data_IF_475235471166
#
_entry.id   IF_475235471166
#
_cell.length_a   1.000
_cell.length_b   1.000
_cell.length_c   1.000
_cell.angle_alpha   90.00
_cell.angle_beta   90.00
_cell.angle_gamma   90.00
#
_symmetry.space_group_name_H-M   'P 1'
#
loop_
_entity.id
_entity.type
_entity.pdbx_description
1 polymer ?
#
# COMPACT_ATOMS: atom_id res chain seq x y z
N UNK A 1 8.01 30.02 -27.69
CA UNK A 1 6.88 29.76 -26.69
C UNK A 1 8.29 29.11 -25.40
N UNK A 2 7.46 29.69 -24.36
CA UNK A 2 8.14 29.30 -22.94
C UNK A 2 7.94 27.69 -22.89
N UNK A 3 8.69 27.17 -22.39
CA UNK A 3 8.15 25.68 -21.94
C UNK A 3 8.00 25.89 -20.65
N UNK A 4 6.77 25.80 -20.23
CA UNK A 4 6.00 25.69 -18.77
C UNK A 4 7.02 24.30 -18.10
N UNK A 5 7.89 24.38 -17.75
CA UNK A 5 8.57 23.65 -16.65
C UNK A 5 7.71 23.83 -15.10
N UNK A 6 7.20 23.19 -14.83
CA UNK A 6 7.08 22.86 -13.33
C UNK A 6 8.07 23.15 -12.72
N UNK A 7 7.63 23.59 -11.33
CA UNK A 7 9.10 24.08 -10.17
C UNK A 7 8.60 22.89 -9.61
N UNK A 8 10.21 22.56 -8.84
CA UNK A 8 10.47 21.50 -7.91
C UNK A 8 9.86 21.34 -6.84
N UNK A 9 9.65 22.43 -6.30
CA UNK A 9 8.74 22.57 -4.94
C UNK A 9 7.31 22.60 -5.26
N UNK A 10 7.03 22.63 -6.65
CA UNK A 10 5.27 22.73 -7.39
C UNK A 10 4.93 20.63 -7.23
N UNK A 11 6.27 20.42 -8.14
CA UNK A 11 6.21 18.84 -8.47
C UNK A 11 7.30 17.83 -7.09
N UNK A 12 7.37 18.25 -6.19
CA UNK A 12 7.81 17.61 -4.46
C UNK A 12 6.19 17.90 -4.25
N UNK A 13 5.48 18.53 -4.16
CA UNK A 13 4.13 18.65 -3.68
C UNK A 13 3.35 18.14 -4.30
N UNK A 14 3.43 17.59 -5.40
CA UNK A 14 2.10 17.02 -6.42
C UNK A 14 2.95 15.37 -6.68
N UNK A 15 4.18 15.30 -6.19
CA UNK A 15 4.46 13.81 -6.01
C UNK A 15 3.93 13.56 -4.48
N UNK A 16 4.20 14.15 -3.77
CA UNK A 16 3.64 13.72 -1.80
C UNK A 16 1.75 13.89 -2.38
N UNK A 17 1.10 14.75 -2.97
CA UNK A 17 -0.55 14.11 -3.12
C UNK A 17 -0.89 13.27 -4.60
N UNK A 18 0.41 13.31 -5.24
CA UNK A 18 0.09 12.04 -6.21
C UNK A 18 1.61 10.92 -7.00
N UNK A 19 1.47 10.39 -5.92
CA UNK A 19 3.07 9.36 -5.53
C UNK A 19 3.24 8.62 -6.84
N UNK A 20 2.43 8.51 -7.61
CA UNK A 20 2.36 7.76 -8.84
C UNK A 20 3.24 8.86 -10.13
N UNK A 21 4.00 8.65 -10.25
CA UNK A 21 4.74 9.09 -11.29
C UNK A 21 5.30 8.05 -12.29
N UNK A 22 4.50 8.02 -13.22
CA UNK A 22 4.26 6.54 -13.94
C UNK A 22 5.66 5.33 -13.99
N UNK A 23 6.90 5.68 -13.28
CA UNK A 23 7.97 4.80 -13.34
C UNK A 23 7.95 4.86 -11.90
N UNK A 24 7.60 5.67 -11.18
CA UNK A 24 8.68 5.99 -10.01
C UNK A 24 8.03 4.66 -8.68
N UNK A 25 9.20 4.35 -7.86
CA UNK A 25 9.06 3.44 -6.73
C UNK A 25 9.35 4.04 -5.74
N UNK A 26 8.75 3.99 -4.84
CA UNK A 26 8.52 4.56 -3.34
C UNK A 26 8.87 3.62 -2.43
N UNK A 27 9.02 4.39 -0.64
CA UNK A 27 9.33 3.33 0.08
C UNK A 27 9.02 3.64 1.24
N UNK A 28 8.10 3.02 2.19
CA UNK A 28 6.84 2.99 3.31
C UNK A 28 7.36 1.79 3.93
N UNK A 29 6.98 2.40 5.41
CA UNK A 29 7.13 1.42 6.25
C UNK A 29 5.31 1.67 7.05
N UNK A 30 5.24 0.59 7.46
CA UNK A 30 3.48 0.70 8.50
C UNK A 30 3.74 1.26 9.28
N UNK A 31 2.47 1.66 9.93
CA UNK A 31 2.24 2.76 10.87
C UNK A 31 2.31 1.98 12.56
N UNK A 32 1.90 1.04 12.76
CA UNK A 32 1.91 -0.24 13.79
C UNK A 32 3.84 -0.58 14.30
N UNK A 33 4.46 0.00 13.37
CA UNK A 33 6.03 -0.21 13.44
C UNK A 33 6.69 1.51 14.24
N UNK A 34 5.61 2.53 14.56
CA UNK A 34 5.75 3.54 14.81
C UNK A 34 5.38 4.25 16.09
N UNK A 35 5.34 3.30 16.65
CA UNK A 35 4.60 3.47 18.01
C UNK A 35 5.57 3.68 18.98
N UNK A 36 5.45 4.50 19.96
CA UNK A 36 6.39 5.55 20.94
C UNK A 36 6.15 5.02 22.55
N UNK A 37 7.15 4.63 23.51
CA UNK A 37 6.87 5.00 25.08
C UNK A 37 6.30 6.03 25.16
N UNK A 38 5.38 6.13 25.90
CA UNK A 38 4.50 7.15 27.25
C UNK A 38 5.63 8.11 27.52
N UNK A 39 6.31 7.48 28.54
CA UNK A 39 7.35 8.18 29.39
C UNK A 39 8.52 8.62 29.01
N UNK A 40 9.46 7.70 27.74
CA UNK A 40 10.38 8.35 27.09
C UNK A 40 10.05 9.01 25.74
N UNK A 41 8.87 9.38 24.86
CA UNK A 41 9.23 9.73 23.81
C UNK A 41 9.53 9.08 22.40
N UNK A 42 10.28 7.67 23.21
CA UNK A 42 11.25 6.99 22.17
C UNK A 42 10.25 6.23 21.14
N UNK A 43 10.60 5.67 20.07
CA UNK A 43 10.17 4.82 19.68
C UNK A 43 10.02 3.18 19.98
N UNK A 44 9.15 2.42 20.31
CA UNK A 44 9.23 1.10 20.34
C UNK A 44 10.64 0.04 20.05
N UNK A 45 10.22 0.00 18.59
CA UNK A 45 10.84 -0.24 17.62
C UNK A 45 11.99 0.43 17.39
N UNK A 46 13.67 0.49 17.14
CA UNK A 46 14.13 1.13 16.51
C UNK A 46 13.90 1.58 15.40
N UNK A 47 14.23 3.09 14.43
CA UNK A 47 13.84 3.29 13.04
C UNK A 47 14.91 2.37 12.51
N UNK A 48 15.74 1.51 12.77
CA UNK A 48 16.74 1.16 11.47
C UNK A 48 16.21 -0.46 11.34
N UNK A 49 15.61 -0.76 12.21
CA UNK A 49 14.66 -2.40 12.44
C UNK A 49 13.47 -1.56 11.84
N UNK A 50 13.04 -0.93 11.02
CA UNK A 50 11.82 -0.71 10.70
C UNK A 50 11.33 -1.48 9.47
N UNK A 51 10.34 -1.97 9.09
CA UNK A 51 10.54 -3.00 7.33
C UNK A 51 9.74 -1.69 6.68
N UNK A 52 10.79 -1.85 5.12
CA UNK A 52 10.73 -1.05 4.38
C UNK A 52 10.06 -1.81 3.36
N UNK A 53 8.82 -0.87 2.69
CA UNK A 53 8.52 -1.89 1.80
C UNK A 53 8.56 -0.79 0.46
N UNK A 54 9.21 -1.59 -0.83
CA UNK A 54 9.23 -0.59 -1.73
C UNK A 54 8.04 -0.71 -2.81
N UNK A 55 7.50 0.10 -3.49
CA UNK A 55 6.18 0.22 -3.91
C UNK A 55 5.78 1.28 -5.10
N UNK A 56 5.73 0.35 -6.24
CA UNK A 56 5.76 0.97 -7.67
C UNK A 56 4.42 1.70 -7.43
N UNK A 57 3.83 2.34 -8.66
CA UNK A 57 2.78 2.67 -8.90
C UNK A 57 2.09 1.87 -9.52
N UNK A 58 0.72 1.77 -9.50
CA UNK A 58 -0.43 1.21 -10.34
C UNK A 58 -0.39 1.76 -11.33
N UNK A 59 -0.60 0.75 -12.44
CA UNK A 59 -0.79 0.86 -13.96
C UNK A 59 -2.72 1.24 -14.00
N UNK A 60 -2.67 1.69 -14.92
CA UNK A 60 -4.04 2.44 -15.35
C UNK A 60 -5.20 1.51 -15.26
N UNK A 61 -4.31 -0.21 -15.83
CA UNK A 61 -5.74 -1.43 -15.39
C UNK A 61 -5.87 -2.07 -14.30
N UNK A 62 -4.47 -1.73 -13.67
CA UNK A 62 -4.73 -2.60 -12.10
C UNK A 62 -5.51 -1.35 -10.89
N UNK A 63 -5.31 -0.15 -11.46
CA UNK A 63 -5.71 1.15 -10.78
C UNK A 63 -7.89 0.85 -11.35
N UNK A 64 -8.16 0.48 -12.58
CA UNK A 64 -9.37 0.73 -12.64
C UNK A 64 -10.31 -1.01 -12.14
N UNK A 65 -9.37 -1.95 -12.09
CA UNK A 65 -10.13 -3.05 -11.54
C UNK A 65 -9.97 -3.12 -10.10
N UNK A 66 -9.11 -2.44 -8.87
CA UNK A 66 -9.28 -2.30 -7.80
C UNK A 66 -10.01 -1.35 -7.35
N UNK A 67 -10.59 -0.41 -8.85
CA UNK A 67 -11.36 0.84 -8.02
C UNK A 67 -13.02 -0.10 -8.03
N UNK A 68 -13.03 -1.10 -8.93
CA UNK A 68 -14.37 -2.04 -9.15
C UNK A 68 -14.39 -2.70 -8.09
N UNK A 69 -13.07 -3.16 -7.48
CA UNK A 69 -13.74 -4.51 -6.81
C UNK A 69 -13.92 -3.52 -5.15
N UNK A 70 -13.37 -2.17 -4.91
CA UNK A 70 -13.55 -1.48 -3.78
C UNK A 70 -14.96 -0.94 -3.98
N UNK A 71 -15.51 -0.49 -5.23
CA UNK A 71 -17.25 0.02 -5.57
C UNK A 71 -17.74 -1.23 -4.83
N UNK A 72 -17.66 -2.85 -5.60
CA UNK A 72 -18.39 -3.57 -5.37
C UNK A 72 -18.36 -3.85 -3.97
N UNK A 73 -17.53 -3.91 -3.04
CA UNK A 73 -17.25 -3.88 -1.92
C UNK A 73 -18.94 -3.23 -1.12
N UNK A 74 -18.79 -2.25 -1.52
CA UNK A 74 -20.06 -1.31 -1.20
C UNK A 74 -21.35 -1.55 -1.32
N UNK A 75 -21.73 -2.93 -2.26
CA UNK A 75 -22.89 -3.05 -2.85
C UNK A 75 -23.20 -4.87 -2.43
N UNK A 76 -22.30 -5.19 -1.63
CA UNK A 76 -22.41 -6.80 -1.08
C UNK A 76 -23.16 -6.47 0.27
N UNK A 77 -24.47 -6.94 0.31
CA UNK A 77 -24.88 -7.02 1.61
C UNK A 77 -24.31 -8.25 2.19
N UNK A 78 -24.05 -7.73 4.01
CA UNK A 78 -23.06 -8.68 4.57
C UNK A 78 -23.07 -10.15 4.51
N UNK A 79 -24.29 -10.92 3.98
CA UNK A 79 -24.71 -12.07 4.14
C UNK A 79 -24.05 -12.72 3.60
N UNK A 80 -23.12 -12.29 2.07
CA UNK A 80 -22.36 -13.32 0.86
C UNK A 80 -21.08 -13.15 1.24
N UNK A 81 -20.70 -13.68 2.18
CA UNK A 81 -19.06 -14.44 2.72
C UNK A 81 -18.36 -14.72 1.74
N UNK A 82 -18.77 -15.59 0.85
CA UNK A 82 -18.29 -15.84 -0.14
C UNK A 82 -17.19 -14.75 -1.68
N UNK A 83 -18.62 -14.08 -1.43
CA UNK A 83 -17.96 -12.68 -2.29
C UNK A 83 -17.11 -11.68 -1.33
N UNK A 84 -17.28 -11.65 -0.04
CA UNK A 84 -16.03 -10.61 0.30
C UNK A 84 -14.52 -11.37 0.43
N UNK A 85 -14.67 -12.65 0.43
CA UNK A 85 -13.26 -13.55 0.72
C UNK A 85 -12.43 -13.17 -0.90
N UNK A 86 -13.28 -13.27 -1.93
CA UNK A 86 -13.11 -13.25 -3.34
C UNK A 86 -12.31 -12.09 -3.43
N UNK A 87 -13.11 -10.67 -3.07
CA UNK A 87 -12.66 -9.25 -3.18
C UNK A 87 -11.60 -9.31 -1.97
N UNK A 88 -11.47 -9.35 -1.18
CA UNK A 88 -10.35 -9.62 -0.38
C UNK A 88 -8.54 -10.06 -1.39
N UNK A 89 -8.77 -11.25 -1.51
CA UNK A 89 -8.18 -11.95 -2.08
C UNK A 89 -7.66 -11.36 -3.71
N UNK A 90 -8.33 -10.62 -4.01
CA UNK A 90 -8.27 -9.92 -5.45
C UNK A 90 -7.24 -8.56 -4.97
N UNK A 91 -7.92 -7.56 -4.02
CA UNK A 91 -7.10 -6.73 -3.04
C UNK A 91 -5.74 -6.88 -3.01
N UNK A 92 -5.78 -8.18 -2.17
CA UNK A 92 -4.34 -8.86 -1.77
C UNK A 92 -3.37 -8.93 -2.98
N UNK A 93 -3.80 -9.83 -4.12
CA UNK A 93 -2.97 -10.20 -4.83
C UNK A 93 -2.50 -8.98 -5.54
N UNK A 94 -3.28 -7.71 -5.72
CA UNK A 94 -3.16 -5.99 -6.45
C UNK A 94 -2.11 -5.70 -6.19
N UNK A 95 -1.67 -5.86 -4.41
CA UNK A 95 -0.97 -5.45 -3.19
C UNK A 95 0.23 -5.64 -3.76
N UNK A 96 0.16 -7.22 -3.39
CA UNK A 96 1.83 -7.89 -3.67
C UNK A 96 2.06 -8.23 -5.32
N UNK A 97 1.54 -7.40 -6.36
CA UNK A 97 1.86 -7.15 -7.16
C UNK A 97 2.69 -6.20 -7.93
N UNK A 98 2.19 -4.84 -6.67
CA UNK A 98 2.67 -3.67 -6.55
C UNK A 98 4.31 -3.26 -5.71
N UNK A 99 4.16 -4.32 -4.93
CA UNK A 99 5.40 -4.65 -3.82
C UNK A 99 6.71 -4.92 -4.75
N UNK A 100 7.36 -4.18 -5.02
CA UNK A 100 8.96 -4.45 -6.20
C UNK A 100 10.04 -4.81 -4.83
N UNK A 101 10.28 -4.82 -3.80
CA UNK A 101 11.14 -4.88 -2.79
C UNK A 101 10.59 -4.62 -1.48
N UNK A 102 11.28 -5.65 -0.22
CA UNK A 102 11.22 -4.59 1.13
C UNK A 102 12.41 -5.28 2.29
N UNK A 103 12.75 -4.62 2.84
CA UNK A 103 13.69 -4.87 4.08
C UNK A 103 13.51 -4.69 4.92
N UNK A 104 14.02 -5.32 6.00
CA UNK A 104 13.75 -5.18 7.53
C UNK A 104 12.32 -5.83 7.69
N UNK A 105 12.48 -6.62 6.59
CA UNK A 105 10.92 -7.67 7.22
C UNK A 105 11.60 -8.90 8.06
N UNK A 106 11.56 -8.72 9.34
CA UNK A 106 12.47 -9.48 10.37
C UNK A 106 11.32 -10.90 11.23
N UNK A 107 11.34 -11.74 10.77
CA UNK A 107 10.97 -12.87 11.58
C UNK A 107 11.16 -13.26 12.95
N UNK A 108 10.47 -12.44 14.14
CA UNK A 108 10.40 -12.07 15.25
C UNK A 108 11.25 -13.28 15.87
N UNK A 109 10.58 -14.87 15.62
CA UNK A 109 11.29 -16.08 16.37
C UNK A 109 12.30 -16.49 16.24
N UNK A 110 13.03 -16.03 14.80
CA UNK A 110 14.58 -16.85 14.22
C UNK A 110 15.43 -15.57 14.22
N UNK A 111 14.97 -14.25 14.42
CA UNK A 111 15.38 -13.13 14.07
C UNK A 111 15.97 -13.06 12.79
N UNK A 112 15.54 -13.44 12.07
CA UNK A 112 16.18 -13.74 10.25
C UNK A 112 15.09 -12.88 9.55
N UNK A 113 16.36 -12.17 8.80
CA UNK A 113 15.62 -11.30 7.59
C UNK A 113 15.07 -11.89 6.57
N UNK A 114 13.71 -11.61 6.17
CA UNK A 114 12.98 -12.40 5.43
C UNK A 114 13.17 -11.75 3.86
N UNK A 115 14.36 -12.46 3.19
CA UNK A 115 14.75 -11.72 1.66
C UNK A 115 13.51 -11.60 0.76
N UNK A 116 13.75 -10.52 0.06
CA UNK A 116 12.52 -10.01 -0.81
C UNK A 116 12.74 -11.28 -2.18
N UNK A 117 11.88 -11.44 -2.59
CA UNK A 117 11.93 -12.92 -4.08
C UNK A 117 10.89 -12.09 -4.97
N UNK A 118 11.04 -11.90 -6.04
CA UNK A 118 10.32 -11.41 -7.69
C UNK A 118 9.76 -12.66 -7.87
N UNK A 119 8.66 -12.01 -8.51
CA UNK A 119 7.73 -12.98 -9.22
C UNK A 119 8.36 -12.93 -11.07
N UNK A 120 7.64 -13.68 -11.24
CA UNK A 120 7.82 -13.20 -13.08
C UNK A 120 6.87 -12.42 -13.36
N UNK A 121 5.90 -11.67 -12.67
CA UNK A 121 5.06 -10.52 -13.00
C UNK A 121 5.62 -9.22 -12.61
N UNK A 122 6.58 -9.34 -11.95
CA UNK A 122 7.50 -8.40 -11.43
C UNK A 122 7.03 -7.60 -9.87
N UNK A 123 6.23 -8.67 -9.20
CA UNK A 123 5.87 -8.57 -7.78
C UNK A 123 6.70 -9.37 -6.57
N UNK A 124 5.85 -9.23 -6.03
CA UNK A 124 6.29 -9.87 -4.89
C UNK A 124 6.25 -11.43 -4.95
N UNK A 125 7.17 -12.49 -4.57
CA UNK A 125 6.80 -13.78 -4.87
C UNK A 125 5.74 -14.25 -3.93
N UNK A 126 4.54 -15.15 -4.32
CA UNK A 126 3.59 -15.26 -3.72
C UNK A 126 4.06 -16.20 -2.50
N UNK A 127 4.25 -17.22 -2.30
CA UNK A 127 4.73 -17.78 -1.24
C UNK A 127 5.63 -17.04 -0.69
N UNK A 128 6.20 -15.99 -0.71
CA UNK A 128 6.47 -15.13 0.26
C UNK A 128 6.01 -14.05 0.92
N UNK A 129 5.17 -13.54 0.16
CA UNK A 129 4.03 -13.26 0.30
C UNK A 129 2.98 -13.22 1.83
N UNK A 130 2.65 -14.84 0.85
CA UNK A 130 1.86 -15.28 1.80
C UNK A 130 2.49 -15.47 3.65
N UNK A 131 3.21 -15.89 3.55
CA UNK A 131 4.21 -15.32 4.99
C UNK A 131 3.75 -14.40 5.82
N UNK A 132 3.57 -12.89 5.02
CA UNK A 132 3.52 -11.74 5.90
C UNK A 132 1.86 -11.62 6.79
N UNK A 133 2.27 -11.40 7.71
CA UNK A 133 1.43 -11.06 8.35
C UNK A 133 -0.03 -10.24 7.80
N UNK A 134 -1.38 -10.62 8.11
CA UNK A 134 -2.64 -10.04 7.07
C UNK A 134 -2.82 -8.84 7.66
N UNK A 135 -2.36 -8.45 9.09
CA UNK A 135 -1.90 -6.69 9.58
C UNK A 135 -1.60 -5.96 8.52
N UNK A 136 0.02 -6.27 8.01
CA UNK A 136 1.03 -5.90 7.09
C UNK A 136 0.22 -5.48 5.69
N UNK A 137 -0.32 -7.00 5.69
CA UNK A 137 -0.90 -6.97 3.94
C UNK A 137 -2.14 -6.04 3.99
N UNK A 138 -3.14 -5.97 4.91
CA UNK A 138 -4.24 -5.15 5.34
C UNK A 138 -3.52 -3.35 5.03
N UNK A 139 -2.02 -3.13 5.83
CA UNK A 139 -2.05 -1.64 6.25
C UNK A 139 -1.33 -1.51 4.70
N UNK A 140 -0.81 -2.00 4.07
CA UNK A 140 -0.13 -1.99 2.47
C UNK A 140 -1.41 -1.81 1.55
N UNK A 141 -2.58 -2.98 1.48
CA UNK A 141 -3.47 -2.15 1.05
C UNK A 141 -4.48 -0.90 1.23
N UNK A 142 -4.86 -0.47 2.68
CA UNK A 142 -5.16 1.00 2.69
C UNK A 142 -4.28 2.18 2.36
N UNK A 143 -3.04 2.19 2.36
CA UNK A 143 -2.11 2.73 2.23
C UNK A 143 -1.79 2.92 0.76
N UNK A 144 -1.91 2.13 -0.02
CA UNK A 144 -1.88 1.82 -1.28
C UNK A 144 -3.31 2.55 -2.63
N UNK A 145 -4.58 2.04 -1.38
CA UNK A 145 -5.67 2.90 -1.66
C UNK A 145 -5.40 4.33 -1.34
N UNK A 146 -5.10 4.73 -0.50
CA UNK A 146 -5.33 6.25 -0.22
C UNK A 146 -4.07 6.74 -1.17
N UNK A 147 -2.67 6.35 -1.53
CA UNK A 147 -1.73 7.16 -1.78
C UNK A 147 -2.26 7.43 -3.83
N UNK A 148 -3.19 5.98 -4.16
CA UNK A 148 -3.64 5.86 -5.48
C UNK A 148 -4.88 6.38 -5.76
N UNK A 149 -5.69 7.67 -4.54
CA UNK A 149 -6.51 8.16 -4.66
C UNK A 149 -8.01 7.54 -4.84
N UNK A 150 -8.08 5.97 -4.21
CA UNK A 150 -8.80 5.27 -4.51
C UNK A 150 -10.04 5.31 -3.14
N UNK A 151 -9.60 5.61 -2.61
CA UNK A 151 -10.33 5.70 -0.95
C UNK A 151 -9.80 7.06 -0.52
N UNK A 152 -11.02 8.10 -0.05
CA UNK A 152 -10.37 9.55 0.59
C UNK A 152 -10.44 9.29 2.30
N UNK A 153 -9.43 9.73 2.90
CA UNK A 153 -9.69 10.08 4.12
C UNK A 153 -10.00 11.37 4.36
N UNK A 154 -11.66 11.52 4.75
CA UNK A 154 -12.37 12.50 5.62
C UNK A 154 -11.73 12.38 6.97
N UNK A 155 -11.66 13.39 7.49
CA UNK A 155 -10.79 13.68 9.24
C UNK A 155 -11.83 12.81 10.42
N UNK A 156 -12.47 11.90 10.06
CA UNK A 156 -13.54 11.49 10.53
C UNK A 156 -13.96 9.74 10.42
N UNK A 157 -12.69 9.10 10.77
CA UNK A 157 -12.86 7.60 10.40
C UNK A 157 -13.64 6.98 9.66
N UNK A 158 -13.98 7.41 8.58
CA UNK A 158 -14.69 6.65 7.70
C UNK A 158 -14.11 6.46 6.32
N UNK A 159 -13.97 5.11 5.75
CA UNK A 159 -13.72 5.03 4.78
C UNK A 159 -14.53 5.19 2.91
N UNK A 160 -14.70 6.61 2.53
CA UNK A 160 -15.15 6.97 1.32
C UNK A 160 -14.62 6.66 0.38
N UNK A 161 -15.22 5.48 -0.64
CA UNK A 161 -14.50 5.44 -1.60
C UNK A 161 -14.87 6.54 -3.04
N UNK A 162 -13.97 7.28 -3.59
CA UNK A 162 -13.85 8.43 -4.39
C UNK A 162 -14.68 7.89 -5.60
N UNK A 163 -16.19 8.83 -6.03
CA UNK A 163 -16.69 8.06 -7.02
C UNK A 163 -16.71 9.27 -8.19
N UNK A 164 -15.35 10.18 -8.00
CA UNK A 164 -15.02 11.39 -9.37
C UNK A 164 -14.38 10.62 -10.31
N UNK A 165 -15.27 10.56 -11.64
CA UNK A 165 -14.49 10.13 -13.01
C UNK A 165 -15.16 9.70 -13.99
N UNK A 166 -15.77 10.34 -14.86
CA UNK A 166 -16.68 9.53 -16.02
C UNK A 166 -15.21 9.35 -17.35
#
# INVERSE_FOLDING_TARGET
MAEHRMDDATRARLMSLMPCASKGTYEWTPDSFKDREEETDEYIIPKEQWPKFKLRALNNKEHSDLRKALLSQGSFKKEDSKALIQISEMMHESVRKIVVGWENVIDVLSGDEFEYEQDPSGGALKEKWDFMPDSVKSELFQHVCRVSGLIKVDGDDRMEISRRGF
#
